data_IF_841786440348
#
_entry.id   IF_841786440348
#
_cell.length_a   1.000
_cell.length_b   1.000
_cell.length_c   1.000
_cell.angle_alpha   90.00
_cell.angle_beta   90.00
_cell.angle_gamma   90.00
#
_symmetry.space_group_name_H-M   'P 1'
#
loop_
_entity.id
_entity.type
_entity.pdbx_description
1 polymer ?
#
# COMPACT_ATOMS: atom_id res chain seq x y z
N UNK A 1 14.00 -32.71 -10.58
CA UNK A 1 13.59 -31.52 -11.32
C UNK A 1 12.92 -30.62 -11.01
N UNK A 2 11.66 -30.58 -10.18
CA UNK A 2 10.75 -29.42 -10.05
C UNK A 2 11.74 -28.59 -8.54
N UNK A 3 12.88 -29.32 -7.81
CA UNK A 3 13.22 -28.21 -7.03
C UNK A 3 14.30 -27.81 -7.42
N UNK A 4 14.98 -27.91 -9.12
CA UNK A 4 16.66 -27.46 -9.74
C UNK A 4 15.73 -25.54 -10.25
N UNK A 5 14.46 -25.74 -10.64
CA UNK A 5 14.42 -24.57 -10.99
C UNK A 5 13.36 -23.92 -9.88
N UNK A 6 13.41 -23.84 -8.86
CA UNK A 6 13.04 -22.80 -7.99
C UNK A 6 14.46 -22.22 -7.42
N UNK A 7 14.05 -20.42 -7.39
CA UNK A 7 14.91 -19.44 -7.24
C UNK A 7 15.70 -19.80 -5.90
N UNK A 8 17.10 -19.64 -5.44
CA UNK A 8 17.73 -20.06 -4.30
C UNK A 8 17.23 -19.22 -3.01
N UNK A 9 16.61 -17.78 -3.32
CA UNK A 9 16.00 -17.62 -2.10
C UNK A 9 14.65 -17.71 -1.14
N UNK A 10 14.08 -18.58 -2.33
CA UNK A 10 12.73 -19.62 -1.42
C UNK A 10 13.41 -21.02 -1.02
N UNK A 11 14.75 -21.34 -1.04
CA UNK A 11 14.69 -22.70 -0.48
C UNK A 11 15.67 -22.68 0.94
N UNK A 12 15.58 -20.67 1.51
CA UNK A 12 16.77 -20.72 2.64
C UNK A 12 15.56 -21.83 3.73
N UNK A 13 16.31 -21.59 5.08
CA UNK A 13 15.34 -22.03 6.00
C UNK A 13 14.91 -20.42 6.82
N UNK A 14 14.20 -20.72 7.58
CA UNK A 14 13.18 -19.92 8.37
C UNK A 14 14.26 -19.01 9.30
N UNK A 15 15.39 -19.53 9.34
CA UNK A 15 16.24 -19.28 10.45
C UNK A 15 16.60 -17.75 9.79
N UNK A 16 17.28 -18.11 8.33
CA UNK A 16 17.99 -17.67 7.87
C UNK A 16 17.50 -16.53 7.28
N UNK A 17 16.17 -16.47 7.02
CA UNK A 17 15.05 -15.62 6.25
C UNK A 17 15.35 -14.72 7.80
N UNK A 18 14.74 -15.17 8.63
CA UNK A 18 14.67 -14.05 10.03
C UNK A 18 15.78 -13.10 10.53
N UNK A 19 17.17 -14.15 9.87
CA UNK A 19 18.14 -13.21 9.91
C UNK A 19 18.34 -11.75 9.12
N UNK A 20 17.25 -12.11 7.92
CA UNK A 20 17.47 -10.86 7.14
C UNK A 20 16.52 -10.16 7.39
N UNK A 21 15.44 -10.44 8.32
CA UNK A 21 14.39 -9.75 8.96
C UNK A 21 15.08 -8.60 10.08
N UNK A 22 16.05 -9.20 10.97
CA UNK A 22 16.47 -8.74 11.91
C UNK A 22 17.94 -7.68 11.20
N UNK A 23 18.46 -7.98 9.81
CA UNK A 23 19.17 -6.65 9.49
C UNK A 23 18.71 -5.61 8.95
N UNK A 24 17.24 -5.78 8.28
CA UNK A 24 16.27 -4.89 7.70
C UNK A 24 16.19 -3.79 9.01
N UNK A 25 15.77 -4.71 10.42
CA UNK A 25 14.75 -3.51 11.00
C UNK A 25 16.54 -3.05 11.81
N UNK A 26 17.59 -3.56 12.00
CA UNK A 26 18.77 -2.72 12.68
C UNK A 26 19.09 -1.35 11.15
N UNK A 27 19.03 -1.84 9.90
CA UNK A 27 19.35 -0.54 9.45
C UNK A 27 18.23 0.73 9.51
N UNK A 28 16.93 0.20 9.83
CA UNK A 28 15.99 1.11 9.99
C UNK A 28 15.97 1.99 10.84
N UNK A 29 16.57 1.22 12.02
CA UNK A 29 16.69 1.81 13.36
C UNK A 29 17.95 2.78 13.27
N UNK A 30 18.88 2.58 12.30
CA UNK A 30 19.63 3.21 12.31
C UNK A 30 19.59 4.50 11.44
N UNK A 31 19.05 4.50 10.68
CA UNK A 31 18.15 5.50 9.76
C UNK A 31 17.17 6.29 10.33
N UNK A 32 16.94 5.99 11.47
CA UNK A 32 15.91 6.45 12.55
C UNK A 32 16.91 7.53 13.44
N UNK A 33 17.37 6.66 13.49
CA UNK A 33 18.80 7.45 14.96
C UNK A 33 19.46 8.73 13.87
N UNK A 34 19.82 8.49 12.33
CA UNK A 34 20.26 9.52 11.51
C UNK A 34 19.21 10.71 11.70
N UNK A 35 17.68 10.43 11.37
CA UNK A 35 16.61 11.35 11.27
C UNK A 35 16.60 12.45 12.33
N UNK A 36 16.54 11.70 13.79
CA UNK A 36 16.51 12.12 15.06
C UNK A 36 17.65 13.24 15.22
N UNK A 37 18.67 12.90 14.95
CA UNK A 37 20.23 13.99 15.08
C UNK A 37 20.16 14.90 14.11
N UNK A 38 19.34 14.96 12.95
CA UNK A 38 19.68 15.74 11.48
C UNK A 38 18.43 15.85 11.19
N UNK A 39 17.19 16.21 11.85
CA UNK A 39 15.61 16.53 11.50
C UNK A 39 15.51 17.11 10.25
N UNK A 40 16.00 18.17 9.95
CA UNK A 40 16.39 19.00 8.81
C UNK A 40 17.26 18.64 7.38
N UNK A 41 17.95 17.95 7.80
CA UNK A 41 18.82 17.71 6.71
C UNK A 41 19.21 16.18 6.09
N UNK A 42 18.16 15.20 7.37
CA UNK A 42 18.48 13.99 7.04
C UNK A 42 17.43 13.63 5.74
N UNK A 43 17.28 12.53 5.03
CA UNK A 43 16.93 12.32 3.44
C UNK A 43 16.01 11.63 4.67
N UNK A 44 16.33 10.82 5.88
CA UNK A 44 14.84 10.16 6.68
C UNK A 44 13.93 11.06 7.36
N UNK A 45 14.42 12.30 7.71
CA UNK A 45 13.60 12.96 8.37
C UNK A 45 11.82 13.00 7.88
N UNK A 46 11.24 13.23 8.75
CA UNK A 46 9.88 13.13 9.14
C UNK A 46 9.28 14.73 8.76
N UNK A 47 10.07 15.11 8.47
CA UNK A 47 9.50 16.95 7.97
C UNK A 47 8.27 17.36 9.16
N UNK A 48 7.42 17.70 7.71
CA UNK A 48 6.05 18.52 8.70
C UNK A 48 5.21 17.40 9.23
N UNK A 49 5.16 16.23 9.22
CA UNK A 49 4.61 14.89 9.59
C UNK A 49 4.42 15.12 11.51
N UNK A 50 5.64 15.45 11.97
CA UNK A 50 6.04 15.18 13.40
C UNK A 50 5.46 16.75 13.91
N UNK A 51 5.05 18.20 13.05
CA UNK A 51 4.54 19.33 13.31
C UNK A 51 3.07 19.04 14.14
N UNK A 52 2.90 19.67 15.14
CA UNK A 52 1.56 20.00 15.91
C UNK A 52 0.09 20.23 15.12
N UNK A 53 0.01 20.88 14.29
CA UNK A 53 -0.94 20.91 13.48
C UNK A 53 -1.23 19.49 12.52
N UNK A 54 -0.35 18.67 12.44
CA UNK A 54 -0.66 17.49 11.64
C UNK A 54 -1.06 16.14 12.39
N UNK A 55 -1.13 16.44 13.94
CA UNK A 55 -1.14 15.36 14.80
C UNK A 55 -2.75 14.71 14.53
N UNK A 56 -3.61 15.47 14.35
CA UNK A 56 -5.04 15.27 14.54
C UNK A 56 -5.36 14.33 12.83
N UNK A 57 -4.44 14.39 11.68
CA UNK A 57 -4.25 13.77 10.28
C UNK A 57 -3.32 12.63 10.85
N UNK A 58 -2.90 12.10 11.58
CA UNK A 58 -1.71 11.22 11.87
C UNK A 58 -2.64 9.91 12.87
N UNK A 59 -2.83 8.77 12.48
CA UNK A 59 -4.12 7.62 13.19
C UNK A 59 -3.09 7.20 14.22
N UNK A 60 -1.18 6.94 14.14
CA UNK A 60 -0.81 6.59 14.85
C UNK A 60 0.78 7.79 15.37
N UNK A 61 1.07 7.89 16.52
CA UNK A 61 2.02 9.11 16.51
C UNK A 61 3.45 8.15 16.21
N UNK A 62 3.86 7.36 15.92
CA UNK A 62 4.95 6.68 15.90
C UNK A 62 4.97 5.95 13.82
N UNK A 63 4.18 6.38 13.68
CA UNK A 63 3.87 5.94 11.93
C UNK A 63 3.45 7.12 11.09
N UNK A 64 4.90 7.99 10.40
CA UNK A 64 4.60 8.74 10.02
C UNK A 64 5.32 8.90 8.57
N UNK A 65 5.35 9.37 7.16
CA UNK A 65 6.00 9.56 6.07
C UNK A 65 7.35 9.75 6.20
N UNK A 66 7.83 9.43 5.60
CA UNK A 66 9.61 10.41 5.50
C UNK A 66 9.02 11.68 4.59
N UNK A 67 9.52 12.95 4.87
CA UNK A 67 9.50 13.85 3.98
C UNK A 67 9.76 14.11 2.42
N UNK A 68 10.73 13.51 2.10
CA UNK A 68 11.29 13.49 1.09
C UNK A 68 10.32 12.95 0.16
N UNK A 69 9.19 11.93 0.37
CA UNK A 69 8.03 11.00 -0.76
C UNK A 69 6.76 11.42 0.35
N UNK A 70 6.63 11.70 0.81
CA UNK A 70 5.61 11.92 1.15
C UNK A 70 4.14 12.03 0.36
N UNK A 71 3.03 11.80 0.44
CA UNK A 71 2.32 12.71 -0.40
C UNK A 71 2.12 13.99 -0.43
N UNK A 72 2.28 14.85 -0.97
CA UNK A 72 1.27 16.50 -1.34
C UNK A 72 0.34 16.39 -1.74
N UNK A 73 -0.71 17.11 -1.05
CA UNK A 73 -1.75 17.76 -1.52
C UNK A 73 -2.00 19.02 -2.76
N UNK A 74 -2.39 18.58 -3.76
CA UNK A 74 -2.46 19.88 -4.59
C UNK A 74 -3.48 20.77 -3.59
N UNK A 75 -3.19 22.08 -3.42
CA UNK A 75 -4.01 22.91 -2.56
C UNK A 75 -4.24 23.94 -3.21
N UNK A 76 -5.60 24.74 -3.00
CA UNK A 76 -5.05 26.65 -3.14
C UNK A 76 -4.83 26.98 -2.55
N UNK A 77 -5.25 26.78 -0.87
CA UNK A 77 -4.71 27.18 0.30
C UNK A 77 -4.83 26.29 1.18
N UNK A 78 -4.02 26.38 2.50
CA UNK A 78 -3.78 25.41 3.61
C UNK A 78 -2.95 24.51 3.76
N UNK A 79 -3.21 23.20 4.82
CA UNK A 79 -1.83 22.44 5.01
C UNK A 79 -2.32 21.27 3.89
N UNK A 80 -1.11 20.82 2.81
CA UNK A 80 -1.05 19.95 2.20
C UNK A 80 -0.74 18.33 2.35
N UNK A 81 -0.68 18.18 3.97
CA UNK A 81 -0.52 17.14 5.06
C UNK A 81 -1.27 16.16 4.41
N UNK A 82 -0.86 14.84 4.37
CA UNK A 82 -1.80 13.60 4.29
C UNK A 82 -0.70 12.67 4.48
N UNK A 83 -1.08 11.56 5.67
CA UNK A 83 -0.10 10.29 6.16
C UNK A 83 -0.09 9.17 5.08
N UNK A 84 0.18 9.15 3.99
CA UNK A 84 0.52 8.78 2.97
C UNK A 84 2.39 9.16 2.17
N UNK A 85 2.58 7.93 1.51
CA UNK A 85 4.04 7.81 0.61
C UNK A 85 4.29 7.35 -0.48
N UNK A 86 5.07 8.14 -1.61
CA UNK A 86 5.06 7.21 -2.62
C UNK A 86 5.70 6.16 -2.47
N UNK A 87 5.27 4.90 -2.92
CA UNK A 87 6.26 3.66 -2.62
C UNK A 87 7.02 3.69 -4.57
N UNK A 88 7.96 3.41 -5.08
CA UNK A 88 8.24 2.60 -5.91
C UNK A 88 9.05 1.14 -5.34
N UNK A 89 9.16 0.13 -6.52
CA UNK A 89 9.54 -1.07 -5.98
C UNK A 89 10.19 -1.24 -7.45
N UNK A 90 11.28 -1.00 -7.78
CA UNK A 90 12.37 -1.79 -9.43
C UNK A 90 14.04 -2.65 -8.51
N UNK A 91 13.59 -3.71 -8.86
CA UNK A 91 15.19 -4.39 -8.38
C UNK A 91 15.71 -4.81 -9.61
N UNK A 92 17.26 -4.27 -10.58
CA UNK A 92 17.88 -3.94 -11.17
C UNK A 92 17.97 -5.53 -11.80
N UNK A 93 17.70 -5.54 -12.92
CA UNK A 93 17.88 -7.20 -13.47
C UNK A 93 17.04 -8.12 -13.24
N UNK A 94 15.82 -8.09 -12.02
CA UNK A 94 15.09 -8.25 -11.59
C UNK A 94 13.60 -8.32 -11.61
N UNK A 95 13.14 -7.13 -11.93
CA UNK A 95 11.65 -6.70 -12.40
C UNK A 95 12.02 -6.28 -13.65
N UNK A 96 10.57 -6.24 -14.28
CA UNK A 96 10.13 -6.49 -15.60
C UNK A 96 10.10 -4.83 -15.91
N UNK A 97 9.04 -4.22 -14.72
CA UNK A 97 8.71 -3.19 -14.79
C UNK A 97 8.50 -2.58 -13.05
N UNK A 98 8.84 -1.12 -12.40
CA UNK A 98 9.09 -0.34 -11.91
C UNK A 98 7.17 -0.48 -11.17
N UNK A 99 6.99 -1.45 -10.39
CA UNK A 99 5.90 -1.47 -9.17
C UNK A 99 5.62 0.23 -8.91
N UNK A 100 4.53 1.26 -8.89
CA UNK A 100 3.98 2.05 -8.21
C UNK A 100 2.55 2.34 -7.61
N UNK A 101 3.06 2.26 -6.17
CA UNK A 101 2.06 2.73 -4.99
C UNK A 101 2.19 3.83 -4.64
N UNK A 102 0.87 3.95 -3.96
CA UNK A 102 0.76 5.01 -2.21
C UNK A 102 0.69 4.30 -1.01
N UNK A 103 1.14 4.28 -0.37
CA UNK A 103 0.89 3.35 0.78
C UNK A 103 0.38 4.23 1.89
N UNK A 104 -0.59 4.16 2.36
CA UNK A 104 -0.98 5.25 3.38
C UNK A 104 -1.94 4.61 4.49
N UNK A 105 -2.07 5.23 5.99
CA UNK A 105 -2.88 4.89 6.87
C UNK A 105 -4.32 4.81 6.47
N UNK A 106 -5.18 3.96 7.35
CA UNK A 106 -6.62 4.00 7.23
C UNK A 106 -7.26 5.09 7.44
N UNK A 107 -7.82 6.01 6.69
CA UNK A 107 -8.85 7.38 6.99
C UNK A 107 -9.04 7.31 8.17
N UNK A 108 -8.92 8.31 9.06
CA UNK A 108 -9.78 8.92 10.25
C UNK A 108 -11.34 9.69 10.03
N UNK A 109 -11.88 10.24 10.85
CA UNK A 109 -13.10 11.01 10.62
C UNK A 109 -12.45 11.94 10.74
N UNK A 110 -11.06 12.59 10.61
CA UNK A 110 -11.22 14.41 10.45
C UNK A 110 -9.98 13.81 8.90
N UNK A 111 -9.47 12.73 8.16
CA UNK A 111 -8.75 12.70 7.09
C UNK A 111 -9.49 11.76 5.73
N UNK A 112 -10.70 11.86 6.25
CA UNK A 112 -11.21 10.70 4.75
C UNK A 112 -11.72 11.54 3.70
N UNK A 113 -12.06 13.31 4.09
CA UNK A 113 -11.80 13.63 2.59
C UNK A 113 -10.88 14.19 2.20
N UNK A 114 -9.60 14.19 2.81
CA UNK A 114 -8.21 14.01 2.68
C UNK A 114 -7.83 12.86 1.34
N UNK A 115 -8.32 12.16 1.82
CA UNK A 115 -8.08 10.64 1.04
C UNK A 115 -8.54 10.66 -0.47
N UNK A 116 -9.53 10.96 -0.48
CA UNK A 116 -10.79 11.42 -1.86
C UNK A 116 -9.77 12.01 -2.64
N UNK A 117 -9.67 13.19 -2.10
CA UNK A 117 -8.68 14.79 -2.79
C UNK A 117 -7.35 13.34 -3.08
N UNK A 118 -6.50 12.69 -2.63
CA UNK A 118 -5.62 12.25 -2.97
C UNK A 118 -5.73 11.06 -3.92
N UNK A 119 -7.08 10.56 -3.72
CA UNK A 119 -7.31 9.50 -5.05
C UNK A 119 -7.31 9.94 -6.16
N UNK A 120 -8.00 11.29 -5.83
CA UNK A 120 -8.49 11.98 -7.58
C UNK A 120 -7.33 12.60 -8.18
N UNK A 121 -6.40 13.18 -6.98
CA UNK A 121 -5.72 13.79 -7.83
C UNK A 121 -3.78 13.19 -8.01
N UNK A 122 -4.19 11.75 -8.01
CA UNK A 122 -3.12 10.50 -8.07
C UNK A 122 -2.95 9.96 -8.71
N UNK A 123 -4.15 9.84 -9.38
CA UNK A 123 -4.65 8.80 -9.96
C UNK A 123 -5.20 9.31 -11.80
N UNK A 124 -4.21 10.00 -12.52
CA UNK A 124 -4.74 10.86 -13.60
C UNK A 124 -5.44 9.86 -14.35
N UNK A 125 -5.72 8.18 -14.82
CA UNK A 125 -6.11 7.80 -15.34
C UNK A 125 -7.75 7.94 -15.58
N UNK A 126 -8.30 6.64 -16.06
CA UNK A 126 -9.52 6.37 -15.70
C UNK A 126 -10.59 5.91 -15.14
N UNK A 127 -9.45 4.70 -14.48
CA UNK A 127 -9.97 3.45 -13.44
C UNK A 127 -8.60 3.63 -12.22
N UNK A 128 -9.13 4.05 -11.05
CA UNK A 128 -7.94 4.15 -10.01
C UNK A 128 -8.47 2.83 -9.12
N UNK A 129 -7.11 2.56 -8.47
CA UNK A 129 -8.02 1.34 -7.73
C UNK A 129 -7.19 1.57 -6.51
N UNK A 130 -7.85 0.86 -5.35
CA UNK A 130 -7.58 1.21 -3.73
C UNK A 130 -7.74 -0.29 -3.42
N UNK A 131 -6.32 -0.56 -2.62
CA UNK A 131 -7.04 -2.04 -1.77
C UNK A 131 -6.52 -1.53 -0.52
N UNK A 132 -7.58 -2.13 0.25
CA UNK A 132 -7.87 -2.28 1.76
C UNK A 132 -7.54 -3.45 2.17
N UNK A 133 -6.52 -3.53 2.62
CA UNK A 133 -6.46 -5.25 3.28
C UNK A 133 -6.75 -4.82 4.72
N UNK A 134 -7.85 -4.41 5.74
CA UNK A 134 -7.56 -4.62 7.38
C UNK A 134 -9.62 -4.10 7.30
N UNK A 135 -10.24 -4.97 8.47
CA UNK A 135 -11.50 -4.77 8.85
C UNK A 135 -11.38 -2.79 9.38
N UNK A 136 -12.77 -2.30 9.59
CA UNK A 136 -13.00 -1.10 9.88
C UNK A 136 -12.60 -1.38 11.54
N UNK A 137 -13.20 -2.87 12.17
CA UNK A 137 -12.86 -3.02 13.52
C UNK A 137 -11.68 -4.08 13.95
N UNK A 138 -11.36 -4.05 15.24
CA UNK A 138 -10.73 -5.49 15.13
C UNK A 138 -10.68 -5.04 17.10
N UNK A 139 -10.93 -6.01 18.06
CA UNK A 139 -10.94 -5.92 19.29
C UNK A 139 -11.54 -4.67 20.11
N UNK A 140 -13.05 -4.19 19.14
CA UNK A 140 -13.24 -3.04 19.93
C UNK A 140 -12.63 -1.57 19.40
N UNK A 141 -11.24 -1.97 18.86
CA UNK A 141 -10.81 -0.35 18.15
C UNK A 141 -10.92 -0.11 17.23
N UNK A 142 -11.50 1.11 16.81
CA UNK A 142 -11.39 1.13 15.24
C UNK A 142 -10.13 1.46 14.47
N UNK A 143 -9.92 0.74 13.37
CA UNK A 143 -9.13 0.22 12.41
C UNK A 143 -8.53 1.47 11.28
N UNK A 144 -9.74 1.34 11.00
CA UNK A 144 -9.88 2.65 10.23
C UNK A 144 -11.31 2.95 9.85
N UNK A 145 -11.73 4.76 9.28
CA UNK A 145 -13.10 4.99 8.83
C UNK A 145 -13.97 4.35 8.10
N UNK A 146 -15.01 3.89 7.91
CA UNK A 146 -15.55 3.85 6.78
C UNK A 146 -16.05 4.66 5.78
N UNK A 147 -14.98 5.42 4.60
CA UNK A 147 -14.99 6.32 3.74
C UNK A 147 -15.92 6.51 2.80
N UNK A 148 -16.96 5.43 2.15
CA UNK A 148 -17.02 4.83 0.99
C UNK A 148 -18.75 4.68 0.90
N UNK A 149 -19.50 5.04 0.42
CA UNK A 149 -20.78 4.87 0.06
C UNK A 149 -20.63 3.52 -0.01
N UNK A 150 -21.42 2.55 1.21
CA UNK A 150 -21.88 1.15 0.18
C UNK A 150 -23.12 0.43 0.22
N UNK A 151 -24.37 1.19 0.05
CA UNK A 151 -25.51 0.91 -0.75
C UNK A 151 -26.09 1.57 -1.97
N UNK A 152 -26.67 1.17 -2.56
CA UNK A 152 -27.23 1.29 -4.32
C UNK A 152 -27.88 3.00 -3.32
N UNK A 153 -27.78 4.11 -4.41
CA UNK A 153 -27.62 5.45 -4.23
C UNK A 153 -27.70 6.57 -2.95
N UNK A 154 -26.55 5.43 -2.34
CA UNK A 154 -25.49 6.23 -0.96
C UNK A 154 -24.48 6.93 -1.55
N UNK A 155 -24.16 7.99 -1.15
CA UNK A 155 -23.17 9.16 -1.61
C UNK A 155 -22.56 9.68 -0.31
N UNK A 156 -20.96 9.73 -0.63
CA UNK A 156 -20.09 10.47 0.31
C UNK A 156 -19.40 11.76 -0.36
N UNK A 157 -19.21 12.82 0.47
CA UNK A 157 -19.17 14.10 -0.18
C UNK A 157 -17.89 14.77 0.14
N UNK A 158 -16.62 14.97 -0.14
CA UNK A 158 -15.68 15.47 0.21
C UNK A 158 -15.60 16.75 -0.22
N UNK A 159 -15.94 18.24 0.59
CA UNK A 159 -15.87 19.35 -0.08
C UNK A 159 -14.38 20.01 -0.17
N UNK A 160 -14.95 20.64 -1.58
CA UNK A 160 -13.76 21.98 -1.51
C UNK A 160 -13.27 22.60 -0.31
N UNK A 161 -13.66 23.10 0.37
CA UNK A 161 -13.57 23.97 1.11
C UNK A 161 -13.37 22.49 3.25
N UNK A 162 -12.23 23.09 3.49
CA UNK A 162 -12.10 21.78 3.96
C UNK A 162 -12.05 22.67 5.91
N UNK A 163 -11.91 21.72 6.95
CA UNK A 163 -11.31 22.27 8.02
C UNK A 163 -9.77 22.93 7.99
N UNK A 164 -9.89 24.20 8.93
CA UNK A 164 -8.23 24.98 9.09
C UNK A 164 -7.94 25.48 7.89
N UNK A 165 -8.82 26.13 7.00
CA UNK A 165 -8.83 27.03 6.17
C UNK A 165 -8.29 26.12 4.81
N UNK A 166 -8.15 24.75 4.78
CA UNK A 166 -7.87 24.21 3.21
C UNK A 166 -8.73 24.29 2.42
N UNK A 167 -8.27 24.02 1.33
CA UNK A 167 -9.14 24.81 -0.02
C UNK A 167 -8.33 23.63 -1.33
N UNK A 168 -9.56 23.07 -1.74
CA UNK A 168 -9.08 22.23 -2.91
C UNK A 168 -9.57 22.98 -4.17
N UNK A 169 -8.90 22.39 -5.45
CA UNK A 169 -9.47 22.92 -6.89
C UNK A 169 -11.04 23.01 -7.21
N UNK A 170 -11.50 21.79 -6.36
CA UNK A 170 -12.73 21.40 -6.63
C UNK A 170 -13.09 20.52 -5.33
N UNK A 171 -14.73 20.12 -5.11
CA UNK A 171 -14.92 19.38 -4.02
C UNK A 171 -15.30 17.91 -5.07
N UNK A 172 -15.28 16.73 -4.22
CA UNK A 172 -15.44 15.59 -4.92
C UNK A 172 -16.76 14.79 -4.15
N UNK A 173 -17.87 14.04 -5.29
CA UNK A 173 -18.64 13.22 -4.84
C UNK A 173 -18.46 11.86 -5.30
N UNK A 174 -18.15 11.01 -3.80
CA UNK A 174 -18.24 9.60 -4.03
C UNK A 174 -19.76 8.85 -4.41
N UNK A 175 -19.67 8.15 -5.47
CA UNK A 175 -21.03 7.43 -5.49
C UNK A 175 -20.66 6.31 -5.54
N UNK A 176 -22.05 5.54 -5.07
CA UNK A 176 -21.92 3.62 -5.17
C UNK A 176 -22.66 3.71 -6.53
N UNK A 177 -21.61 2.56 -7.01
CA UNK A 177 -22.12 2.04 -8.62
C UNK A 177 -22.50 0.27 -8.31
N UNK A 178 -21.95 -0.57 -7.61
CA UNK A 178 -22.52 -1.50 -7.58
C UNK A 178 -21.05 -2.62 -6.61
N UNK A 179 -21.30 -3.49 -6.21
CA UNK A 179 -20.67 -4.22 -5.12
C UNK A 179 -20.90 -5.73 -5.23
N UNK A 180 -19.61 -6.84 -5.56
CA UNK A 180 -19.11 -7.64 -5.88
C UNK A 180 -18.84 -8.04 -4.65
N UNK A 181 -19.36 -9.81 -3.96
CA UNK A 181 -18.42 -10.06 -3.36
C UNK A 181 -17.86 -11.00 -3.56
N UNK A 182 -16.56 -11.35 -3.30
CA UNK A 182 -15.55 -12.02 -4.31
C UNK A 182 -14.90 -12.93 -3.20
N UNK A 183 -15.47 -14.18 -2.53
CA UNK A 183 -15.20 -14.88 -1.49
C UNK A 183 -14.77 -14.48 -0.17
N UNK A 184 -13.62 -13.95 -0.35
CA UNK A 184 -12.64 -13.12 0.98
C UNK A 184 -12.51 -11.81 0.99
N UNK A 185 -12.90 -11.12 0.05
CA UNK A 185 -12.62 -9.73 -0.38
C UNK A 185 -13.82 -9.46 -1.24
N UNK A 186 -14.66 -7.89 -0.78
CA UNK A 186 -15.70 -7.25 -1.28
C UNK A 186 -14.83 -6.46 -3.08
N UNK A 187 -15.30 -6.33 -3.56
CA UNK A 187 -15.24 -5.26 -4.72
C UNK A 187 -15.84 -3.99 -4.60
N UNK A 188 -16.27 -3.01 -4.02
CA UNK A 188 -17.11 -2.28 -4.80
C UNK A 188 -16.52 -1.15 -5.51
N UNK A 189 -17.45 -0.74 -6.92
CA UNK A 189 -17.04 -0.04 -8.07
C UNK A 189 -17.92 1.65 -7.31
N UNK A 190 -16.79 2.70 -7.94
CA UNK A 190 -17.39 3.79 -7.65
C UNK A 190 -16.90 4.46 -8.50
N UNK A 191 -17.95 6.13 -8.26
CA UNK A 191 -17.79 6.95 -9.19
C UNK A 191 -17.49 8.22 -8.57
N UNK A 192 -16.22 8.71 -8.88
CA UNK A 192 -15.68 10.07 -7.97
C UNK A 192 -15.81 11.43 -9.38
N UNK A 193 -16.74 12.19 -9.07
CA UNK A 193 -17.12 13.24 -9.47
C UNK A 193 -16.91 14.45 -8.98
N UNK A 194 -16.14 15.10 -9.87
CA UNK A 194 -15.47 16.54 -9.55
C UNK A 194 -17.11 17.41 -9.52
N UNK A 195 -17.39 18.38 -8.18
CA UNK A 195 -18.19 19.44 -8.43
C UNK A 195 -17.82 20.48 -9.79
N UNK A 196 -16.47 20.51 -9.98
CA UNK A 196 -16.42 21.61 -11.23
C UNK A 196 -16.49 20.32 -12.24
N UNK A 197 -17.66 21.04 -13.41
CA UNK A 197 -17.24 19.61 -14.71
C UNK A 197 -16.18 19.76 -15.47
N UNK A 198 -15.56 20.81 -15.37
CA UNK A 198 -13.99 20.87 -16.39
C UNK A 198 -13.26 19.94 -15.69
N UNK A 199 -12.98 19.03 -14.83
CA UNK A 199 -12.72 18.01 -14.19
C UNK A 199 -12.95 16.83 -14.51
N UNK A 200 -12.46 15.80 -15.22
CA UNK A 200 -12.75 14.70 -15.45
C UNK A 200 -13.69 13.80 -14.20
N UNK A 201 -14.87 12.99 -14.59
CA UNK A 201 -14.91 11.65 -13.72
C UNK A 201 -14.18 10.54 -13.41
N UNK A 202 -14.24 9.85 -12.49
CA UNK A 202 -13.34 8.75 -12.56
C UNK A 202 -13.90 7.35 -12.08
N UNK A 203 -13.61 6.66 -12.21
CA UNK A 203 -14.21 5.10 -11.93
C UNK A 203 -12.90 4.26 -10.62
N UNK A 204 -13.31 4.02 -9.53
CA UNK A 204 -12.47 3.61 -8.58
C UNK A 204 -13.20 2.20 -8.02
N UNK A 205 -12.55 1.40 -8.18
CA UNK A 205 -12.36 0.06 -7.68
C UNK A 205 -11.92 -0.14 -6.76
N UNK A 206 -12.67 -0.05 -5.03
CA UNK A 206 -12.18 -0.60 -4.12
C UNK A 206 -12.17 -2.02 -3.76
N UNK A 207 -11.06 -2.27 -3.19
CA UNK A 207 -11.08 -3.44 -2.94
C UNK A 207 -11.27 -3.47 -1.26
N UNK A 208 -11.94 -4.13 -0.35
CA UNK A 208 -11.92 -4.23 0.96
C UNK A 208 -12.14 -5.94 1.36
N UNK A 209 -10.18 -6.30 1.46
CA UNK A 209 -10.21 -7.75 2.60
C UNK A 209 -10.11 -7.38 3.81
N UNK A 210 -11.68 -8.16 4.66
CA UNK A 210 -11.84 -7.94 5.81
C UNK A 210 -11.07 -9.05 6.70
N UNK A 211 -10.98 -9.92 5.99
CA UNK A 211 -9.85 -11.51 6.82
C UNK A 211 -8.78 -11.31 7.14
N UNK A 212 -8.00 -9.77 7.01
CA UNK A 212 -6.96 -9.73 7.26
C UNK A 212 -7.03 -9.32 9.01
N UNK A 213 -6.30 -9.53 9.65
CA UNK A 213 -6.07 -9.40 11.61
C UNK A 213 -5.03 -8.55 11.37
N UNK A 214 -4.99 -7.06 12.44
CA UNK A 214 -3.68 -6.94 12.48
C UNK A 214 -2.16 -7.57 13.06
N UNK A 215 -1.57 -6.80 12.83
CA UNK A 215 0.11 -7.70 13.46
C UNK A 215 -0.24 -9.33 12.98
N UNK A 216 -0.83 -9.84 12.15
CA UNK A 216 -0.72 -11.02 11.78
C UNK A 216 -0.48 -11.14 10.44
N UNK A 217 -0.35 -12.69 10.17
CA UNK A 217 -0.30 -12.90 8.41
C UNK A 217 -1.76 -13.05 7.67
N UNK A 218 -2.09 -13.17 6.96
CA UNK A 218 -3.44 -14.21 5.76
C UNK A 218 -3.06 -15.54 6.61
N UNK A 219 -4.41 -16.10 6.62
CA UNK A 219 -4.18 -17.79 7.09
C UNK A 219 -3.68 -18.17 5.60
N UNK A 220 -4.67 -17.78 4.89
CA UNK A 220 -4.24 -18.73 2.93
C UNK A 220 -3.72 -17.87 2.45
N UNK A 221 -2.81 -18.16 1.37
CA UNK A 221 -1.85 -17.75 0.03
C UNK A 221 -2.99 -17.11 -0.98
N UNK A 222 -3.84 -18.10 -1.23
CA UNK A 222 -4.93 -18.05 -2.52
C UNK A 222 -5.71 -16.65 -2.37
N UNK A 223 -6.39 -16.37 -1.22
CA UNK A 223 -7.36 -15.04 -1.26
C UNK A 223 -6.55 -13.96 -1.65
N UNK A 224 -5.27 -13.79 -1.15
CA UNK A 224 -4.42 -12.63 -1.71
C UNK A 224 -3.37 -12.98 -2.60
N UNK A 225 -3.68 -14.12 -3.27
CA UNK A 225 -3.45 -14.14 -4.65
C UNK A 225 -3.89 -13.25 -5.58
N UNK A 226 -5.47 -13.93 -5.33
CA UNK A 226 -6.96 -13.77 -6.09
C UNK A 226 -6.79 -11.88 -6.27
N UNK A 227 -7.31 -11.71 -4.66
CA UNK A 227 -6.76 -10.07 -4.75
C UNK A 227 -5.86 -9.28 -5.51
N UNK A 228 -4.42 -9.71 -5.52
CA UNK A 228 -3.36 -9.16 -6.16
C UNK A 228 -3.77 -8.96 -7.74
N UNK A 229 -4.63 -10.37 -7.79
CA UNK A 229 -4.71 -10.03 -9.54
C UNK A 229 -5.86 -9.97 -10.13
N UNK A 230 -6.71 -9.38 -9.80
CA UNK A 230 -8.04 -8.84 -9.81
C UNK A 230 -7.48 -7.16 -9.68
N UNK A 231 -6.74 -6.61 -8.29
CA UNK A 231 -6.87 -5.59 -8.23
C UNK A 231 -5.45 -5.02 -9.45
N UNK A 232 -4.37 -5.63 -10.01
CA UNK A 232 -3.90 -5.34 -10.32
C UNK A 232 -3.96 -5.22 -11.92
N UNK A 233 -5.15 -6.44 -12.34
CA UNK A 233 -5.78 -6.05 -13.71
C UNK A 233 -6.71 -4.75 -13.95
N UNK A 234 -7.05 -4.44 -12.83
CA UNK A 234 -8.08 -3.31 -13.07
C UNK A 234 -7.39 -1.98 -12.84
N UNK A 235 -6.01 -1.84 -12.49
CA UNK A 235 -5.38 -0.37 -12.23
C UNK A 235 -4.93 -0.12 -13.55
N UNK A 236 -5.44 1.08 -13.84
CA UNK A 236 -4.74 1.97 -15.02
C UNK A 236 -3.15 2.43 -15.03
N UNK A 237 -2.36 1.94 -15.85
CA UNK A 237 -0.86 1.34 -15.94
C UNK A 237 -0.48 2.92 -15.46
N UNK A 238 -1.02 4.10 -15.71
CA UNK A 238 -0.55 5.59 -15.42
C UNK A 238 -0.81 6.02 -14.32
N UNK A 239 -1.49 4.92 -13.68
CA UNK A 239 -1.33 5.31 -11.89
C UNK A 239 -1.09 4.67 -11.27
N UNK A 240 -0.75 5.12 -9.96
CA UNK A 240 -0.11 4.35 -8.80
C UNK A 240 -1.10 3.62 -7.82
N UNK A 241 -1.47 2.12 -7.61
CA UNK A 241 -1.93 1.53 -6.56
C UNK A 241 -2.40 1.88 -5.71
N UNK A 242 -3.16 2.25 -4.87
CA UNK A 242 -3.76 2.82 -3.33
C UNK A 242 -3.77 1.45 -2.79
N UNK A 243 -2.50 1.60 -1.34
CA UNK A 243 -2.91 0.62 -0.69
C UNK A 243 -2.91 0.94 0.80
N UNK A 244 -3.75 0.62 1.37
CA UNK A 244 -3.84 1.03 2.49
C UNK A 244 -4.31 -0.59 3.93
N UNK A 245 -4.10 -0.13 5.05
CA UNK A 245 -4.55 -0.54 5.79
C UNK A 245 -4.79 -0.42 7.45
N UNK A 246 -4.86 -0.16 8.77
CA UNK A 246 -4.37 1.00 9.91
C UNK A 246 -3.97 1.64 9.55
N UNK A 247 -2.17 1.14 9.43
CA UNK A 247 -0.92 2.36 9.83
C UNK A 247 -0.77 2.49 8.62
N UNK A 248 -0.83 1.26 7.92
CA UNK A 248 -0.32 1.85 6.24
C UNK A 248 1.31 1.13 5.60
N UNK A 249 1.21 -0.08 6.86
CA UNK A 249 2.63 -0.77 6.84
C UNK A 249 2.97 -2.12 6.95
N UNK A 250 2.04 -2.90 7.95
CA UNK A 250 2.43 -4.50 7.69
C UNK A 250 1.80 -5.01 7.10
N UNK A 251 0.38 -4.87 6.93
CA UNK A 251 -0.42 -5.31 6.02
C UNK A 251 0.04 -5.19 4.36
N UNK A 252 -0.12 -3.66 4.57
CA UNK A 252 0.10 -3.02 3.17
C UNK A 252 1.40 -3.30 2.28
N UNK A 253 2.79 -3.19 3.44
CA UNK A 253 3.90 -3.83 2.66
C UNK A 253 4.02 -5.28 2.18
N UNK A 254 3.10 -6.40 2.92
CA UNK A 254 3.36 -7.76 2.51
C UNK A 254 2.44 -7.80 1.48
N UNK A 255 1.01 -7.00 0.89
CA UNK A 255 0.13 -7.29 0.02
C UNK A 255 1.29 -6.35 -1.00
N UNK A 256 1.79 -5.19 -1.16
CA UNK A 256 3.04 -4.47 -1.93
C UNK A 256 3.85 -5.63 -2.72
N UNK A 257 4.77 -6.14 -1.50
CA UNK A 257 5.84 -7.08 -1.67
C UNK A 257 5.17 -8.58 -2.65
N UNK A 258 4.06 -8.72 -2.32
CA UNK A 258 3.53 -10.00 -2.74
C UNK A 258 2.95 -9.49 -4.60
N UNK A 259 2.45 -8.26 -4.33
CA UNK A 259 1.98 -7.97 -5.88
C UNK A 259 2.89 -7.69 -6.30
N UNK A 260 4.13 -7.03 -6.24
CA UNK A 260 5.37 -6.41 -6.76
C UNK A 260 5.78 -7.85 -7.42
N UNK A 261 6.25 -8.95 -6.77
CA UNK A 261 6.72 -10.09 -6.81
C UNK A 261 6.08 -11.12 -7.61
N UNK A 262 4.23 -11.00 -7.76
CA UNK A 262 3.54 -12.01 -8.77
C UNK A 262 3.44 -11.16 -10.42
N UNK A 263 3.45 -10.30 -9.93
CA UNK A 263 2.92 -9.19 -11.26
C UNK A 263 4.47 -8.71 -12.04
N UNK A 264 5.32 -8.53 -11.01
CA UNK A 264 6.42 -7.34 -11.92
C UNK A 264 7.76 -8.05 -11.88
N UNK A 265 8.13 -9.39 -11.32
CA UNK A 265 9.52 -9.83 -11.28
C UNK A 265 9.24 -10.87 -12.64
N UNK A 266 10.83 -11.36 -12.37
CA UNK A 266 10.87 -11.64 -14.16
C UNK A 266 10.94 -13.23 -13.70
N UNK A 267 10.85 -13.39 -12.40
CA UNK A 267 11.09 -15.09 -11.70
C UNK A 267 9.58 -15.81 -11.86
N UNK A 268 8.10 -14.75 -11.54
CA UNK A 268 7.12 -14.84 -11.30
C UNK A 268 6.50 -14.60 -12.66
N UNK A 269 7.06 -14.16 -13.93
CA UNK A 269 6.39 -13.69 -15.02
C UNK A 269 7.02 -14.06 -16.33
N UNK A 270 7.95 -14.92 -15.76
CA UNK A 270 8.81 -15.84 -17.10
C UNK A 270 9.25 -17.15 -17.01
N UNK A 271 9.23 -17.98 -18.03
CA UNK A 271 9.07 -19.16 -17.53
C UNK A 271 10.53 -19.82 -17.23
N UNK A 272 11.84 -18.87 -17.58
CA UNK A 272 12.76 -19.09 -16.49
C UNK A 272 13.73 -18.37 -16.10
N UNK A 273 13.73 -18.24 -14.65
CA UNK A 273 14.08 -18.18 -13.17
C UNK A 273 15.50 -16.97 -13.35
N UNK A 274 15.64 -16.01 -12.87
CA UNK A 274 17.18 -15.20 -13.12
C UNK A 274 17.95 -16.03 -12.32
N UNK A 275 19.44 -16.10 -13.50
CA UNK A 275 20.54 -16.58 -13.34
C UNK A 275 21.14 -15.85 -12.58
N UNK A 276 21.81 -16.24 -11.59
CA UNK A 276 23.17 -15.64 -11.01
C UNK A 276 22.85 -14.32 -9.99
N UNK A 277 21.72 -14.61 -9.03
CA UNK A 277 21.22 -13.88 -7.76
C UNK A 277 22.41 -13.14 -7.60
N UNK A 278 22.43 -12.37 -7.47
CA UNK A 278 23.67 -11.49 -6.12
C UNK A 278 23.02 -11.65 -4.47
N UNK A 279 22.05 -11.11 -4.42
CA UNK A 279 20.96 -10.81 -3.31
C UNK A 279 19.60 -11.61 -3.18
N UNK A 280 18.83 -11.43 -2.46
CA UNK A 280 17.61 -12.05 -1.90
C UNK A 280 16.34 -11.18 -2.60
N UNK A 281 15.69 -11.40 -3.27
CA UNK A 281 14.32 -10.22 -3.94
C UNK A 281 13.80 -10.16 -3.17
N UNK A 282 13.59 -11.03 -1.97
CA UNK A 282 12.44 -10.49 -0.75
C UNK A 282 13.25 -9.69 -0.44
N UNK A 283 14.06 -9.55 0.43
CA UNK A 283 14.81 -9.08 0.82
C UNK A 283 15.39 -7.65 0.35
N UNK A 284 15.42 -7.33 -0.94
CA UNK A 284 15.63 -6.12 -1.59
C UNK A 284 14.28 -5.67 -1.65
N UNK A 285 13.36 -6.49 -2.11
CA UNK A 285 11.97 -5.45 -2.07
C UNK A 285 11.57 -5.12 -0.88
N UNK A 286 11.59 -5.54 0.38
CA UNK A 286 11.28 -4.86 1.38
C UNK A 286 12.27 -4.21 2.10
N UNK A 287 13.10 -4.18 1.90
CA UNK A 287 14.19 -2.72 1.85
C UNK A 287 14.11 -1.80 0.78
N UNK A 288 13.83 -1.93 0.02
CA UNK A 288 13.31 -0.94 -1.19
C UNK A 288 11.89 -0.26 -0.18
N UNK A 289 10.85 -0.94 0.08
CA UNK A 289 9.73 -1.04 0.70
C UNK A 289 9.89 0.31 1.88
N UNK A 290 10.73 -0.23 2.85
CA UNK A 290 11.36 0.74 4.47
C UNK A 290 12.38 1.71 3.81
N UNK A 291 12.50 1.42 2.94
CA UNK A 291 13.23 2.73 2.67
C UNK A 291 12.59 4.53 2.17
N UNK A 292 11.03 3.45 1.84
CA UNK A 292 10.16 4.37 1.54
C UNK A 292 8.92 4.87 2.28
N UNK A 293 8.78 4.22 3.41
CA UNK A 293 7.93 3.74 4.39
C UNK A 293 8.24 3.19 5.43
N UNK A 294 8.25 3.71 6.51
CA UNK A 294 8.45 2.78 7.92
C UNK A 294 7.76 2.01 8.49
N UNK A 295 8.44 0.96 8.13
CA UNK A 295 7.91 -0.37 9.23
C UNK A 295 7.31 -1.05 8.38
N UNK A 296 7.40 -0.94 6.75
CA UNK A 296 6.81 -1.90 5.65
C UNK A 296 7.65 -3.55 6.25
N UNK A 297 6.08 -4.49 6.10
CA UNK A 297 6.51 -5.81 6.22
C UNK A 297 6.70 -5.39 7.44
N UNK A 298 5.68 -5.65 9.13
CA UNK A 298 5.73 -5.15 10.58
C UNK A 298 6.59 -6.56 11.36
N UNK A 299 6.13 -7.32 10.77
CA UNK A 299 6.10 -8.68 12.08
C UNK A 299 7.44 -9.81 10.92
N UNK A 300 7.97 -10.51 11.60
CA UNK A 300 8.11 -12.02 11.14
C UNK A 300 7.65 -12.96 10.85
N UNK A 301 6.59 -13.11 11.44
CA UNK A 301 5.42 -13.89 10.76
C UNK A 301 5.12 -13.69 8.88
N UNK A 302 4.91 -11.63 9.08
CA UNK A 302 4.35 -11.24 7.83
C UNK A 302 5.65 -11.17 6.89
N UNK A 303 6.62 -11.56 7.01
CA UNK A 303 7.97 -11.86 6.28
C UNK A 303 8.23 -13.20 6.05
N UNK A 304 8.01 -14.02 6.39
CA UNK A 304 7.89 -15.32 6.74
C UNK A 304 7.17 -15.67 5.64
N UNK A 305 5.62 -15.57 5.99
CA UNK A 305 4.88 -15.76 4.98
C UNK A 305 5.04 -15.22 3.49
N UNK A 306 5.73 -14.12 2.99
CA UNK A 306 6.07 -13.46 1.61
C UNK A 306 6.94 -15.22 1.08
N UNK A 307 7.62 -15.40 1.89
CA UNK A 307 8.87 -16.79 1.16
C UNK A 307 7.30 -18.00 1.20
N UNK A 308 6.54 -18.00 2.10
CA UNK A 308 5.88 -18.54 1.83
C UNK A 308 5.04 -19.20 0.52
N UNK A 309 4.28 -18.04 0.86
CA UNK A 309 3.27 -17.36 -0.60
C UNK A 309 4.10 -17.88 -2.10
N UNK A 310 5.12 -17.14 -2.08
CA UNK A 310 6.05 -16.93 -3.07
C UNK A 310 6.75 -18.41 -3.57
N UNK A 311 7.01 -19.46 -2.45
CA UNK A 311 7.25 -20.79 -2.73
C UNK A 311 5.62 -21.90 -3.10
N UNK A 312 4.75 -21.58 -2.23
CA UNK A 312 3.68 -22.58 -3.25
C UNK A 312 3.11 -22.18 -4.13
N UNK A 313 3.32 -20.82 -5.06
CA UNK A 313 3.06 -20.17 -6.25
C UNK A 313 3.56 -21.10 -6.89
N UNK A 314 5.31 -20.60 -6.74
CA UNK A 314 5.73 -21.55 -7.41
C UNK A 314 5.71 -22.97 -7.21
N UNK A 315 5.12 -23.56 -6.76
CA UNK A 315 5.24 -25.52 -6.61
C UNK A 315 3.58 -25.54 -7.88
N UNK A 316 2.89 -24.67 -7.46
CA UNK A 316 1.53 -24.54 -8.09
C UNK A 316 1.68 -24.42 -9.57
N UNK A 317 2.85 -23.43 -10.06
CA UNK A 317 3.12 -23.45 -11.46
C UNK A 317 3.90 -24.37 -12.09
N UNK A 318 4.06 -25.19 -11.35
CA UNK A 318 5.26 -26.47 -11.80
C UNK A 318 4.15 -27.80 -12.05
N UNK A 319 3.13 -27.86 -11.24
CA UNK A 319 2.07 -28.76 -11.25
C UNK A 319 0.71 -28.58 -12.51
N UNK A 320 0.88 -27.55 -12.96
CA UNK A 320 -0.02 -27.36 -14.24
C UNK A 320 1.22 -27.78 -15.98
#
# INVERSE_FOLDING_TARGET
MVLDQMPWYLKQAAREILEKFRYIQQQEDLQLREATLNPESSKWSLGVSVNEENNDRNRYINIMPYERNRVKLRVESGNDYINASYVKVQVPGESLRAGRYIATQGPTDNSWPHFWQMCYQQCPGENAVVVMVTPLMEQHRRKCFEYWPREPGSRAISPREQGSGLVFETGLEVHFVDAERENDYTLTTLKLIPTDQRFPTKTVHHFYFDQWRDLSKPDEVVPILELSRHSHGLNSPENPMIVHCSAGVGRSGTFITLDHLFHDTIDFTQPQPVAGYQHDLVEQIVQQLRSQRLKMVQTPEQYLFIYHAAELIKRMAFSE
#
